data_IF_704414303407
#
_entry.id   IF_704414303407
#
_cell.length_a   1.000
_cell.length_b   1.000
_cell.length_c   1.000
_cell.angle_alpha   90.00
_cell.angle_beta   90.00
_cell.angle_gamma   90.00
#
_symmetry.space_group_name_H-M   'P 1'
#
loop_
_entity.id
_entity.type
_entity.pdbx_description
1 polymer ?
#
# COMPACT_ATOMS: atom_id res chain seq x y z
N UNK A 1 0.87 -10.07 46.85
CA UNK A 1 -0.71 -10.60 46.25
C UNK A 1 -1.61 -9.71 47.44
N UNK A 2 -1.27 -9.53 48.32
CA UNK A 2 -2.14 -8.65 49.21
C UNK A 2 -2.42 -7.39 49.67
N UNK A 3 -1.66 -6.63 48.61
CA UNK A 3 -1.61 -5.42 48.33
C UNK A 3 -2.82 -4.92 47.71
N UNK A 4 -2.40 -5.90 46.26
CA UNK A 4 -3.50 -5.57 45.33
C UNK A 4 -4.79 -5.68 45.13
N UNK A 5 -5.37 -6.64 46.43
CA UNK A 5 -6.81 -7.53 46.85
C UNK A 5 -6.93 -6.13 47.90
N UNK A 6 -6.53 -5.32 48.97
CA UNK A 6 -7.50 -4.49 49.33
C UNK A 6 -7.48 -2.83 48.59
N UNK A 7 -8.81 -2.44 48.27
CA UNK A 7 -9.08 -1.33 47.70
C UNK A 7 -8.93 -0.08 48.67
N UNK A 8 -8.94 -0.21 50.02
CA UNK A 8 -8.93 0.51 51.19
C UNK A 8 -7.36 1.33 51.33
N UNK A 9 -6.57 0.03 50.82
CA UNK A 9 -5.08 0.68 51.02
C UNK A 9 -4.41 1.18 50.02
N UNK A 10 -4.78 1.02 49.02
CA UNK A 10 -4.37 1.99 47.56
C UNK A 10 -3.42 1.02 47.01
N UNK A 11 -2.99 1.33 46.44
CA UNK A 11 -1.26 0.62 45.33
C UNK A 11 -0.08 1.51 46.07
N UNK A 12 1.04 0.64 46.69
CA UNK A 12 2.06 1.40 47.29
C UNK A 12 2.69 1.88 46.15
N UNK A 13 3.61 3.26 45.99
CA UNK A 13 4.96 3.36 45.46
C UNK A 13 5.72 2.31 45.05
N UNK A 14 5.64 1.30 46.14
CA UNK A 14 6.92 0.23 45.38
C UNK A 14 6.01 -0.63 44.74
N UNK A 15 4.79 -1.44 44.81
CA UNK A 15 3.83 -1.81 43.92
C UNK A 15 3.70 -0.99 42.32
N UNK A 16 3.59 0.08 41.99
CA UNK A 16 4.01 0.97 40.66
C UNK A 16 5.03 0.49 40.23
N UNK A 17 6.39 0.68 41.12
CA UNK A 17 7.49 0.57 40.64
C UNK A 17 7.98 -0.42 39.96
N UNK A 18 6.97 -1.78 40.74
CA UNK A 18 7.45 -2.73 40.42
C UNK A 18 6.62 -2.98 38.91
N UNK A 19 5.63 -2.61 38.98
CA UNK A 19 4.42 -2.97 37.62
C UNK A 19 4.72 -1.99 36.39
N UNK A 20 5.55 -0.99 36.83
CA UNK A 20 5.40 -0.03 35.91
C UNK A 20 6.46 -0.18 34.89
N UNK A 21 6.00 -0.64 33.66
CA UNK A 21 7.28 -0.75 32.29
C UNK A 21 7.14 0.84 31.33
N UNK A 22 8.25 1.19 31.25
CA UNK A 22 8.67 2.14 30.17
C UNK A 22 9.08 2.04 28.77
N UNK A 23 7.95 2.04 27.98
CA UNK A 23 8.30 1.20 26.62
C UNK A 23 8.28 2.76 25.43
N UNK A 24 9.70 2.66 25.23
CA UNK A 24 10.30 3.51 24.18
C UNK A 24 10.31 3.14 22.85
N UNK A 25 10.24 4.12 21.47
CA UNK A 25 10.53 3.54 20.31
C UNK A 25 11.55 4.98 19.78
N UNK A 26 12.82 4.39 19.33
CA UNK A 26 13.41 5.51 19.06
C UNK A 26 13.41 5.92 17.31
N UNK A 27 13.38 6.81 16.56
CA UNK A 27 13.64 6.43 15.32
C UNK A 27 13.71 7.95 14.60
N UNK A 28 14.68 8.02 13.15
CA UNK A 28 14.76 9.21 12.59
C UNK A 28 14.39 9.16 11.10
N UNK A 29 14.12 9.51 10.83
CA UNK A 29 13.92 9.91 8.98
C UNK A 29 15.00 11.03 8.80
N UNK A 30 15.32 10.69 7.22
CA UNK A 30 16.22 11.14 6.57
C UNK A 30 15.60 11.68 5.27
N UNK A 31 15.60 12.66 4.43
CA UNK A 31 15.37 13.16 3.27
C UNK A 31 16.39 13.89 2.89
N UNK A 32 17.17 13.88 1.59
CA UNK A 32 18.40 14.41 0.58
C UNK A 32 17.30 14.55 -0.76
N UNK A 33 16.79 15.80 -1.25
CA UNK A 33 16.37 16.27 -2.21
C UNK A 33 17.31 17.08 -3.04
N UNK A 34 18.00 16.85 -4.19
CA UNK A 34 18.66 17.49 -5.37
C UNK A 34 17.78 17.44 -6.78
N UNK A 35 17.45 18.95 -7.35
CA UNK A 35 16.78 18.74 -8.00
C UNK A 35 17.04 20.02 -8.99
N UNK A 36 17.65 19.73 -10.24
CA UNK A 36 18.08 20.63 -11.73
C UNK A 36 16.64 20.96 -12.61
N UNK A 37 16.33 22.14 -13.04
CA UNK A 37 15.52 22.22 -13.86
C UNK A 37 15.91 23.69 -15.03
N UNK A 38 15.57 23.79 -16.27
CA UNK A 38 15.61 24.56 -17.50
C UNK A 38 14.07 24.31 -17.79
N UNK A 39 14.11 25.57 -18.09
CA UNK A 39 12.42 25.94 -18.77
C UNK A 39 12.68 27.08 -19.85
N UNK A 40 12.27 26.99 -20.92
CA UNK A 40 12.25 27.98 -21.77
C UNK A 40 10.75 28.01 -22.76
N UNK A 41 10.46 29.14 -23.30
CA UNK A 41 9.65 29.42 -24.14
C UNK A 41 10.63 29.22 -25.70
N UNK A 42 9.89 29.02 -26.48
CA UNK A 42 10.59 28.72 -27.76
C UNK A 42 10.06 30.07 -28.57
N UNK A 43 10.22 30.88 -28.83
CA UNK A 43 10.08 32.09 -30.20
C UNK A 43 9.78 31.30 -31.50
N UNK A 44 8.44 31.17 -32.06
CA UNK A 44 8.22 30.73 -33.31
C UNK A 44 7.79 30.86 -34.02
N UNK A 45 8.05 31.99 -35.41
CA UNK A 45 7.85 32.59 -36.25
C UNK A 45 6.68 31.65 -36.92
N UNK A 46 5.56 31.48 -37.08
CA UNK A 46 4.62 30.33 -37.33
C UNK A 46 2.93 30.88 -37.12
N UNK A 47 2.06 30.40 -37.97
CA UNK A 47 1.21 30.71 -37.71
C UNK A 47 0.48 30.07 -37.31
N UNK A 48 0.61 28.81 -36.11
CA UNK A 48 -0.27 27.80 -35.89
C UNK A 48 0.39 27.79 -34.35
N UNK A 49 1.33 28.32 -33.68
CA UNK A 49 1.64 28.31 -32.27
C UNK A 49 1.81 29.77 -31.72
N UNK A 50 1.52 30.06 -30.33
CA UNK A 50 1.93 30.87 -29.78
C UNK A 50 3.61 30.15 -28.89
N UNK A 51 4.26 30.94 -28.70
CA UNK A 51 5.66 30.63 -28.02
C UNK A 51 5.34 29.44 -26.84
N UNK A 52 5.76 28.28 -27.65
CA UNK A 52 5.76 27.35 -26.86
C UNK A 52 6.42 27.06 -25.84
N UNK A 53 6.42 26.29 -24.69
CA UNK A 53 7.68 25.82 -23.80
C UNK A 53 8.04 25.10 -23.60
N UNK A 54 8.86 24.77 -23.04
CA UNK A 54 9.42 23.34 -22.86
C UNK A 54 10.48 23.52 -21.52
N UNK A 55 10.61 22.26 -20.90
CA UNK A 55 10.92 22.57 -19.52
C UNK A 55 11.69 20.45 -19.54
N UNK A 56 12.78 21.04 -19.01
CA UNK A 56 13.56 19.31 -18.26
C UNK A 56 14.57 19.53 -17.32
N UNK A 57 14.28 18.22 -16.52
CA UNK A 57 15.01 18.48 -15.55
C UNK A 57 15.45 17.22 -14.76
N UNK A 58 16.52 17.10 -14.03
CA UNK A 58 17.11 16.04 -13.52
C UNK A 58 16.86 16.15 -11.91
N UNK A 59 16.64 14.99 -11.44
CA UNK A 59 15.92 15.02 -9.61
C UNK A 59 16.75 13.64 -9.26
N UNK A 60 17.42 13.32 -8.06
CA UNK A 60 17.89 12.43 -7.33
C UNK A 60 17.41 13.42 -5.72
N UNK A 61 16.75 11.83 -5.25
CA UNK A 61 16.01 11.53 -3.83
C UNK A 61 16.54 10.73 -3.07
N UNK A 62 16.49 11.03 -2.10
CA UNK A 62 17.03 9.39 -1.16
C UNK A 62 16.30 10.03 0.17
N UNK A 63 15.44 8.91 0.84
CA UNK A 63 14.94 9.04 2.01
C UNK A 63 15.29 7.75 2.97
N UNK A 64 15.80 7.93 3.62
CA UNK A 64 15.45 7.25 4.83
C UNK A 64 15.22 6.95 6.11
N UNK A 65 14.42 6.00 6.79
CA UNK A 65 13.90 5.31 7.78
C UNK A 65 14.37 4.89 8.79
N UNK A 66 14.67 4.69 10.18
CA UNK A 66 15.65 3.79 11.25
C UNK A 66 14.19 3.97 12.21
N UNK A 67 13.68 2.72 12.62
CA UNK A 67 12.92 2.94 13.80
C UNK A 67 13.71 1.77 14.91
N UNK A 68 13.62 2.17 16.10
CA UNK A 68 13.87 1.27 16.96
C UNK A 68 13.75 0.98 18.35
N UNK A 69 12.54 0.25 18.37
CA UNK A 69 12.11 -0.04 19.62
C UNK A 69 12.90 -0.84 20.88
N UNK A 70 12.30 -0.33 22.04
CA UNK A 70 13.39 -0.88 22.85
C UNK A 70 13.18 -2.71 23.30
N UNK A 71 13.76 -3.15 24.09
CA UNK A 71 13.87 -5.11 24.80
C UNK A 71 12.28 -5.05 24.50
N UNK A 72 11.79 -4.26 25.45
CA UNK A 72 10.40 -5.03 26.26
C UNK A 72 9.45 -4.42 24.74
N UNK A 73 9.73 -3.54 24.39
CA UNK A 73 8.53 -3.83 23.36
C UNK A 73 9.00 -4.86 22.03
N UNK A 74 9.80 -5.23 21.66
CA UNK A 74 10.67 -6.06 21.25
C UNK A 74 9.67 -7.60 21.02
N UNK A 75 9.77 -8.14 23.29
CA UNK A 75 9.43 -9.54 23.65
C UNK A 75 8.22 -9.22 23.83
N UNK A 76 7.16 -8.01 23.26
CA UNK A 76 5.91 -7.67 23.75
C UNK A 76 5.36 -8.19 25.24
N UNK A 77 6.38 -7.32 26.29
CA UNK A 77 6.10 -7.30 27.60
C UNK A 77 5.42 -6.94 28.14
N UNK A 78 4.81 -5.51 27.61
CA UNK A 78 3.78 -4.48 28.17
C UNK A 78 2.69 -4.80 28.18
N UNK A 79 1.86 -4.75 29.26
CA UNK A 79 0.66 -5.33 29.31
C UNK A 79 -0.27 -4.50 29.06
N UNK A 80 -0.64 -4.94 28.14
CA UNK A 80 -1.77 -4.16 27.26
C UNK A 80 -1.09 -3.54 25.37
N UNK A 81 0.14 -3.97 25.66
CA UNK A 81 0.66 -4.38 24.04
C UNK A 81 0.15 -5.26 23.16
N UNK A 82 -0.64 -4.90 22.33
CA UNK A 82 -1.09 -5.66 20.72
C UNK A 82 -0.13 -6.56 19.98
N UNK A 83 0.60 -5.60 19.98
CA UNK A 83 1.50 -6.12 18.74
C UNK A 83 3.19 -5.92 19.01
N UNK A 84 4.19 -6.75 18.86
CA UNK A 84 5.42 -6.67 18.86
C UNK A 84 5.53 -5.59 18.02
N UNK A 85 7.24 -4.77 18.55
CA UNK A 85 7.75 -3.61 17.52
C UNK A 85 8.77 -4.12 17.14
N UNK A 86 8.80 -4.61 16.36
CA UNK A 86 10.40 -4.89 15.22
C UNK A 86 10.87 -3.27 14.78
N UNK A 87 12.42 -3.58 14.58
CA UNK A 87 13.42 -2.51 14.56
C UNK A 87 12.99 -2.64 13.12
N UNK A 88 13.12 -1.51 12.33
CA UNK A 88 13.04 -1.26 10.79
C UNK A 88 14.32 0.22 10.25
N UNK A 89 14.97 -0.44 9.33
CA UNK A 89 15.77 0.29 8.72
C UNK A 89 15.99 -0.45 7.09
N UNK A 90 15.70 1.23 6.48
CA UNK A 90 15.34 0.82 4.96
C UNK A 90 15.62 2.27 4.29
N UNK A 91 16.22 2.06 2.96
CA UNK A 91 16.75 3.11 2.79
C UNK A 91 16.11 3.11 0.89
N UNK A 92 15.41 4.31 0.55
CA UNK A 92 15.24 4.27 -1.05
C UNK A 92 15.88 5.17 -1.62
N UNK A 93 16.72 5.22 -2.86
CA UNK A 93 17.11 6.22 -4.07
C UNK A 93 15.80 5.91 -5.13
N UNK A 94 16.11 7.13 -5.54
CA UNK A 94 15.46 7.49 -6.99
C UNK A 94 16.37 8.62 -7.58
N UNK A 95 16.68 7.84 -8.90
CA UNK A 95 17.16 9.35 -9.96
C UNK A 95 15.88 9.56 -11.08
N UNK A 96 15.54 10.84 -11.57
CA UNK A 96 14.76 11.16 -12.33
C UNK A 96 15.19 11.88 -13.37
N UNK A 97 14.47 11.62 -14.95
CA UNK A 97 15.10 12.42 -15.71
C UNK A 97 13.20 13.12 -16.21
N UNK A 98 13.00 14.03 -16.27
CA UNK A 98 11.51 14.53 -16.65
C UNK A 98 11.73 15.87 -17.91
N UNK A 99 10.48 15.47 -18.76
CA UNK A 99 10.20 16.78 -19.90
C UNK A 99 8.85 17.19 -19.66
N UNK A 100 8.63 18.28 -20.12
CA UNK A 100 6.83 18.87 -19.96
C UNK A 100 7.38 19.82 -21.47
N UNK A 101 6.42 19.50 -22.19
CA UNK A 101 5.95 20.90 -23.57
C UNK A 101 4.52 21.21 -23.16
N UNK A 102 4.56 22.44 -23.61
CA UNK A 102 3.25 22.90 -23.56
C UNK A 102 3.15 23.74 -25.09
N UNK A 103 2.07 23.63 -25.30
CA UNK A 103 1.65 23.76 -26.77
C UNK A 103 0.19 24.49 -26.74
N UNK A 104 0.41 26.48 -26.73
CA UNK A 104 -0.54 26.87 -27.09
C UNK A 104 -0.79 27.45 -28.80
N UNK A 105 -1.78 26.78 -29.35
CA UNK A 105 -2.13 26.65 -30.59
C UNK A 105 -2.96 27.93 -30.60
N UNK A 106 -3.04 28.79 -32.10
CA UNK A 106 -3.62 29.94 -31.89
C UNK A 106 -4.88 29.77 -32.29
N UNK A 107 -5.99 28.78 -32.34
CA UNK A 107 -7.09 28.65 -32.15
C UNK A 107 -7.89 28.34 -31.32
N UNK A 108 -6.85 28.58 -30.10
CA UNK A 108 -7.38 28.14 -28.59
C UNK A 108 -7.24 27.10 -28.20
N UNK A 109 -6.35 26.29 -28.50
CA UNK A 109 -6.26 25.18 -28.35
C UNK A 109 -4.92 24.82 -27.65
N UNK A 110 -4.95 24.46 -26.47
CA UNK A 110 -3.70 24.48 -25.67
C UNK A 110 -3.45 22.81 -25.46
N UNK A 111 -2.43 22.18 -25.67
CA UNK A 111 -1.53 20.70 -25.27
C UNK A 111 -0.89 21.09 -24.44
N UNK A 112 -0.90 20.18 -23.42
CA UNK A 112 0.55 19.56 -22.05
C UNK A 112 0.78 18.82 -22.71
N UNK A 113 2.04 18.21 -22.28
CA UNK A 113 2.32 16.71 -22.32
C UNK A 113 3.34 16.70 -21.31
N UNK A 114 3.58 15.96 -20.33
CA UNK A 114 5.00 15.65 -19.87
C UNK A 114 5.56 13.96 -19.53
N UNK A 115 6.62 13.77 -19.35
CA UNK A 115 6.88 12.71 -19.15
C UNK A 115 8.24 12.12 -18.12
N UNK A 116 7.88 11.54 -16.91
CA UNK A 116 9.08 11.14 -16.20
C UNK A 116 9.29 9.90 -16.05
N UNK A 117 10.69 9.68 -16.28
CA UNK A 117 11.59 8.23 -16.23
C UNK A 117 12.32 8.26 -14.72
N UNK A 118 11.64 7.42 -13.98
CA UNK A 118 12.47 6.69 -12.44
C UNK A 118 13.37 5.59 -12.72
N UNK A 119 14.48 5.86 -11.94
CA UNK A 119 15.46 4.83 -11.36
C UNK A 119 15.33 4.72 -10.34
N UNK A 120 14.92 3.84 -9.72
CA UNK A 120 14.73 3.30 -8.24
C UNK A 120 16.09 2.53 -7.64
N UNK A 121 16.73 2.47 -6.09
CA UNK A 121 17.07 1.56 -6.04
C UNK A 121 16.54 0.45 -5.89
N UNK A 122 17.12 -1.16 -5.65
CA UNK A 122 16.13 -2.07 -5.73
C UNK A 122 15.92 -2.27 -7.47
N UNK A 123 16.04 -1.95 -8.24
CA UNK A 123 16.18 -1.86 -9.72
C UNK A 123 15.09 -2.24 -10.05
N UNK A 124 13.77 -1.20 -9.53
CA UNK A 124 13.06 -0.51 -10.08
C UNK A 124 12.56 0.60 -10.85
N UNK A 125 12.09 0.18 -11.96
CA UNK A 125 12.34 1.04 -13.33
C UNK A 125 10.65 1.77 -13.43
N UNK A 126 10.45 2.92 -13.26
CA UNK A 126 9.38 3.39 -13.58
C UNK A 126 9.09 4.12 -14.87
N UNK A 127 7.71 4.97 -14.94
CA UNK A 127 7.80 6.13 -16.48
C UNK A 127 6.24 6.62 -15.99
N UNK A 128 6.30 7.96 -15.68
CA UNK A 128 4.70 7.93 -16.03
C UNK A 128 4.50 9.33 -16.98
N UNK A 129 3.24 9.60 -17.74
CA UNK A 129 3.22 10.23 -18.54
C UNK A 129 1.85 11.42 -18.36
N UNK A 130 1.74 12.18 -18.92
CA UNK A 130 0.13 13.13 -18.56
C UNK A 130 0.61 13.94 -20.02
N UNK A 131 -1.16 13.94 -20.89
CA UNK A 131 -1.30 14.28 -22.08
C UNK A 131 -2.93 15.00 -21.63
N UNK A 132 -2.66 16.35 -21.64
CA UNK A 132 -3.85 17.22 -21.23
C UNK A 132 -4.21 17.94 -22.79
N UNK A 133 -5.30 18.24 -22.72
CA UNK A 133 -5.71 19.40 -23.95
C UNK A 133 -6.90 20.23 -23.31
N UNK A 134 -6.66 21.42 -23.68
CA UNK A 134 -7.69 22.44 -23.10
C UNK A 134 -8.22 23.35 -24.51
N UNK A 135 -9.71 23.15 -24.75
CA UNK A 135 -10.37 23.65 -25.51
C UNK A 135 -11.48 24.77 -25.38
N UNK A 136 -11.32 26.38 -25.55
CA UNK A 136 -12.44 26.96 -25.22
C UNK A 136 -12.97 27.08 -26.85
N UNK A 137 -14.46 26.62 -26.25
CA UNK A 137 -15.40 26.21 -27.53
C UNK A 137 -16.09 28.14 -27.65
N UNK A 138 -16.13 28.95 -26.70
CA UNK A 138 -16.40 30.50 -26.32
C UNK A 138 -15.45 30.96 -25.36
N UNK A 139 -16.15 32.01 -25.29
CA UNK A 139 -15.45 33.04 -23.86
C UNK A 139 -16.23 32.43 -22.23
N UNK A 140 -17.43 31.79 -22.72
CA UNK A 140 -18.13 30.97 -21.42
C UNK A 140 -17.96 29.61 -21.46
N UNK A 141 -17.51 28.89 -22.55
CA UNK A 141 -17.60 27.43 -22.79
C UNK A 141 -16.54 26.47 -22.79
N UNK A 142 -15.77 26.04 -21.90
CA UNK A 142 -14.16 25.13 -22.60
C UNK A 142 -14.50 24.01 -22.39
N UNK A 143 -14.02 23.16 -22.81
CA UNK A 143 -13.53 21.77 -22.62
C UNK A 143 -12.34 21.07 -22.16
N UNK A 144 -11.76 20.47 -21.63
CA UNK A 144 -10.65 20.01 -21.06
C UNK A 144 -10.90 18.41 -20.94
N UNK A 145 -9.74 17.90 -21.51
CA UNK A 145 -9.78 16.26 -21.87
C UNK A 145 -8.03 15.58 -21.17
N UNK A 146 -7.89 14.94 -20.44
CA UNK A 146 -6.79 14.48 -20.28
C UNK A 146 -6.71 12.83 -20.29
N UNK A 147 -5.29 12.06 -20.63
CA UNK A 147 -4.56 10.89 -20.70
C UNK A 147 -3.45 10.81 -19.40
N UNK A 148 -3.66 10.29 -18.18
CA UNK A 148 -2.26 10.28 -17.40
C UNK A 148 -1.77 9.00 -16.59
N UNK A 149 -0.49 8.66 -16.81
CA UNK A 149 -0.10 7.32 -16.18
C UNK A 149 0.71 7.74 -14.94
N UNK A 150 0.04 7.79 -13.76
CA UNK A 150 0.91 7.87 -12.62
C UNK A 150 1.14 6.34 -12.07
N UNK A 151 1.94 6.07 -11.04
CA UNK A 151 2.64 5.04 -10.14
C UNK A 151 2.79 5.71 -9.45
N UNK A 152 2.90 4.63 -7.99
CA UNK A 152 2.70 4.72 -6.50
C UNK A 152 4.04 3.16 -6.55
N UNK A 153 5.65 3.59 -5.82
CA UNK A 153 5.90 2.99 -5.18
C UNK A 153 6.18 2.55 -4.16
N UNK A 154 6.34 1.21 -3.82
CA UNK A 154 6.33 0.74 -2.51
C UNK A 154 7.44 1.63 -1.42
N UNK A 155 6.75 1.90 -0.29
CA UNK A 155 7.65 2.44 1.01
C UNK A 155 8.78 1.97 1.69
N UNK A 156 9.35 2.41 2.48
CA UNK A 156 10.15 1.54 3.51
C UNK A 156 9.61 0.47 3.98
N UNK A 157 8.56 0.89 4.53
CA UNK A 157 7.74 -0.19 5.90
C UNK A 157 7.71 -1.49 4.94
N UNK A 158 6.47 -1.51 3.81
CA UNK A 158 6.14 -2.23 2.27
C UNK A 158 7.46 -2.92 2.11
N UNK A 159 8.53 -2.36 1.77
CA UNK A 159 9.74 -3.12 1.61
C UNK A 159 10.78 -3.61 2.32
N UNK A 160 10.96 -3.05 3.72
CA UNK A 160 11.73 -3.65 4.56
C UNK A 160 11.43 -3.90 5.94
N UNK A 161 9.73 -4.00 6.39
CA UNK A 161 9.51 -4.47 7.39
C UNK A 161 10.27 -5.91 8.02
N UNK A 162 10.33 -6.10 9.04
CA UNK A 162 10.86 -7.52 9.14
C UNK A 162 9.63 -8.77 9.16
N UNK A 163 10.11 -9.63 8.92
CA UNK A 163 8.94 -10.97 8.66
C UNK A 163 8.75 -11.00 10.07
N UNK A 164 6.90 -11.23 10.55
CA UNK A 164 6.96 -11.38 11.93
C UNK A 164 5.56 -12.10 11.82
N UNK A 165 5.80 -12.74 13.27
CA UNK A 165 3.72 -13.12 13.54
C UNK A 165 2.86 -12.08 14.10
N UNK A 166 1.69 -12.60 13.43
CA UNK A 166 0.45 -11.51 13.90
C UNK A 166 -0.84 -12.30 13.82
N UNK A 167 -1.25 -11.53 15.15
CA UNK A 167 -3.05 -12.32 14.86
C UNK A 167 -3.91 -11.92 14.53
N UNK A 168 -4.45 -12.69 13.25
CA UNK A 168 -5.65 -11.51 12.45
C UNK A 168 -7.26 -12.25 13.13
N UNK A 169 -7.78 -11.74 12.64
CA UNK A 169 -9.53 -12.34 12.64
C UNK A 169 -9.60 -13.08 11.30
N UNK A 170 -10.13 -14.32 11.63
CA UNK A 170 -11.05 -14.83 11.04
C UNK A 170 -12.02 -15.71 11.30
N UNK A 171 -13.27 -14.83 9.92
CA UNK A 171 -14.50 -14.97 10.03
C UNK A 171 -15.13 -16.71 10.27
N UNK A 172 -14.27 -17.26 9.44
CA UNK A 172 -15.27 -18.78 9.83
C UNK A 172 -14.11 -19.47 8.95
N UNK A 173 -13.30 -20.56 9.14
CA UNK A 173 -12.99 -21.61 8.34
C UNK A 173 -13.91 -22.77 7.88
N UNK A 174 -14.51 -22.40 6.43
CA UNK A 174 -15.58 -23.18 5.78
C UNK A 174 -14.89 -24.75 5.48
N UNK A 175 -13.98 -25.27 5.83
CA UNK A 175 -13.36 -26.76 6.14
C UNK A 175 -13.35 -27.67 7.68
N UNK A 176 -13.72 -26.93 8.90
CA UNK A 176 -14.16 -26.85 10.03
C UNK A 176 -15.21 -27.35 10.48
N UNK A 177 -15.18 -28.14 11.72
CA UNK A 177 -16.57 -28.84 12.30
C UNK A 177 -16.72 -30.24 11.89
N UNK A 178 -17.74 -31.03 12.00
CA UNK A 178 -18.40 -31.86 11.80
C UNK A 178 -18.76 -32.22 10.54
N UNK A 179 -19.56 -31.20 10.47
CA UNK A 179 -20.27 -30.93 8.90
C UNK A 179 -19.61 -29.48 7.69
N UNK A 180 -18.65 -29.44 7.28
CA UNK A 180 -17.60 -29.14 6.84
C UNK A 180 -18.76 -27.88 5.45
N UNK A 181 -18.59 -26.41 5.05
CA UNK A 181 -19.45 -26.14 4.44
C UNK A 181 -18.85 -25.93 2.79
N UNK A 182 -17.85 -26.42 2.75
CA UNK A 182 -17.08 -26.81 1.36
C UNK A 182 -16.55 -28.52 1.14
N UNK A 183 -16.74 -29.01 0.21
CA UNK A 183 -16.34 -30.12 -0.15
C UNK A 183 -14.75 -30.77 0.07
N UNK A 184 -14.70 -32.04 0.35
CA UNK A 184 -13.00 -32.32 0.97
C UNK A 184 -12.26 -32.08 -0.29
N UNK A 185 -12.94 -31.80 -1.74
CA UNK A 185 -12.07 -31.52 -2.51
C UNK A 185 -11.40 -30.23 -2.74
N UNK A 186 -12.32 -29.05 -2.37
CA UNK A 186 -11.93 -27.90 -1.93
C UNK A 186 -11.20 -28.03 -0.93
N UNK A 187 -11.09 -28.20 0.28
CA UNK A 187 -10.80 -28.40 1.34
C UNK A 187 -8.96 -28.75 1.00
N UNK A 188 -9.20 -30.02 0.52
CA UNK A 188 -7.23 -30.72 -0.05
C UNK A 188 -6.64 -29.37 -0.73
N UNK A 189 -7.31 -28.66 -1.34
CA UNK A 189 -6.49 -27.38 -1.81
C UNK A 189 -5.84 -26.40 -0.95
N UNK A 190 -6.24 -26.54 0.42
CA UNK A 190 -5.90 -25.72 1.87
C UNK A 190 -5.19 -26.76 2.64
N UNK A 191 -5.10 -28.01 2.12
CA UNK A 191 -4.03 -29.23 2.75
C UNK A 191 -4.89 -29.88 3.99
N UNK A 192 -5.90 -29.84 3.91
CA UNK A 192 -7.33 -30.31 4.54
C UNK A 192 -6.78 -32.11 3.68
N UNK A 193 -6.45 -33.05 5.03
CA UNK A 193 -6.25 -34.85 4.21
C UNK A 193 -7.63 -35.22 4.65
N UNK A 194 -8.16 -36.13 3.73
CA UNK A 194 -9.19 -37.15 3.95
C UNK A 194 -9.69 -37.27 5.54
N UNK A 195 -8.72 -37.56 6.39
CA UNK A 195 -8.44 -38.38 7.94
C UNK A 195 -9.14 -37.19 8.55
N UNK A 196 -9.15 -36.08 8.63
CA UNK A 196 -8.91 -34.86 9.00
C UNK A 196 -10.39 -33.97 9.05
N UNK A 197 -10.58 -34.09 7.48
CA UNK A 197 -11.95 -34.04 7.06
C UNK A 197 -13.26 -34.17 8.00
N UNK A 198 -13.95 -33.33 8.68
CA UNK A 198 -15.02 -33.30 9.28
C UNK A 198 -15.00 -33.72 10.64
N UNK A 199 -13.10 -33.13 10.96
CA UNK A 199 -13.08 -33.66 12.44
C UNK A 199 -11.83 -32.01 13.44
N UNK A 200 -11.77 -31.61 12.12
CA UNK A 200 -11.19 -30.23 12.32
C UNK A 200 -11.96 -28.93 13.57
N UNK A 201 -11.23 -28.91 14.51
CA UNK A 201 -11.69 -27.65 15.80
C UNK A 201 -12.23 -26.32 14.80
N UNK A 202 -13.49 -25.84 15.04
CA UNK A 202 -13.82 -24.80 14.64
C UNK A 202 -12.62 -23.72 15.45
N UNK A 203 -11.61 -23.40 14.21
CA UNK A 203 -11.06 -21.95 15.03
C UNK A 203 -11.69 -20.90 16.16
N UNK A 204 -10.87 -20.18 16.82
CA UNK A 204 -11.09 -19.37 17.72
C UNK A 204 -11.07 -18.27 16.43
N UNK A 205 -11.64 -17.15 17.12
CA UNK A 205 -11.98 -16.06 16.41
C UNK A 205 -10.43 -15.25 15.64
N UNK A 206 -9.26 -15.75 16.37
CA UNK A 206 -7.89 -15.23 15.52
C UNK A 206 -7.50 -16.19 15.57
N UNK A 207 -6.53 -16.33 14.30
CA UNK A 207 -5.49 -17.06 14.00
C UNK A 207 -4.12 -16.55 13.75
N UNK A 208 -3.17 -17.10 13.74
CA UNK A 208 -1.75 -16.48 13.17
C UNK A 208 -1.54 -16.33 11.94
N UNK A 209 -1.06 -15.29 11.25
CA UNK A 209 -0.62 -14.70 9.88
C UNK A 209 0.95 -14.29 10.32
N UNK A 210 1.52 -14.43 9.06
CA UNK A 210 3.20 -13.97 8.88
C UNK A 210 2.65 -13.06 7.83
N UNK A 211 3.70 -11.85 8.56
CA UNK A 211 3.12 -10.42 7.54
C UNK A 211 4.90 -9.75 7.67
N UNK A 212 5.30 -8.76 7.00
CA UNK A 212 6.31 -8.11 6.66
C UNK A 212 6.58 -7.07 5.37
N UNK A 213 7.81 -6.82 5.05
CA UNK A 213 8.34 -6.33 3.65
C UNK A 213 8.53 -6.97 2.89
N UNK A 214 8.24 -6.80 1.79
CA UNK A 214 9.05 -7.34 0.63
C UNK A 214 9.57 -6.64 -0.72
N UNK A 215 10.55 -7.08 -0.95
CA UNK A 215 11.72 -6.27 -1.78
C UNK A 215 11.31 -6.37 -3.15
N UNK A 216 10.26 -7.42 -3.49
CA UNK A 216 10.12 -7.55 -4.78
C UNK A 216 9.18 -7.30 -4.87
N UNK A 217 8.05 -5.95 -4.49
CA UNK A 217 7.00 -5.59 -4.94
C UNK A 217 7.28 -4.31 -5.95
N UNK A 218 6.52 -4.47 -7.02
CA UNK A 218 5.89 -4.26 -8.53
C UNK A 218 5.65 -2.66 -8.15
N UNK A 219 5.49 -1.73 -8.49
CA UNK A 219 5.01 -0.50 -8.88
C UNK A 219 3.57 -0.20 -9.03
N UNK A 220 3.11 0.23 -7.94
CA UNK A 220 0.81 0.19 -8.61
C UNK A 220 1.73 1.41 -9.73
N UNK A 221 0.36 0.95 -10.84
CA UNK A 221 -0.08 1.78 -12.18
C UNK A 221 -1.49 1.99 -11.84
N UNK A 222 -1.61 3.30 -12.29
CA UNK A 222 -2.59 3.94 -12.28
C UNK A 222 -2.81 4.49 -13.88
N UNK A 223 -3.75 4.14 -14.95
CA UNK A 223 -4.31 4.76 -15.65
C UNK A 223 -5.44 5.96 -15.63
N UNK A 224 -5.65 7.05 -15.75
CA UNK A 224 -6.54 8.00 -15.36
C UNK A 224 -7.31 8.74 -16.71
N UNK A 225 -8.32 8.68 -17.58
CA UNK A 225 -8.87 9.01 -18.67
C UNK A 225 -9.95 10.73 -17.99
N UNK A 226 -9.62 11.72 -18.29
CA UNK A 226 -10.80 12.22 -17.95
C UNK A 226 -11.24 13.43 -18.79
N UNK A 227 -12.69 13.52 -19.04
CA UNK A 227 -13.46 14.69 -19.85
C UNK A 227 -14.27 15.67 -18.62
N UNK A 228 -13.60 17.14 -19.09
CA UNK A 228 -14.25 18.13 -18.47
C UNK A 228 -15.28 19.37 -19.31
N UNK A 229 -16.39 19.42 -19.00
CA UNK A 229 -17.04 20.73 -19.24
C UNK A 229 -16.80 21.74 -18.58
N UNK A 230 -16.82 23.24 -18.60
CA UNK A 230 -16.67 24.27 -17.83
C UNK A 230 -17.70 25.32 -18.70
N UNK A 231 -18.33 25.71 -18.09
CA UNK A 231 -19.13 27.40 -18.25
C UNK A 231 -19.33 28.05 -16.92
N UNK A 232 -18.46 29.37 -17.68
CA UNK A 232 -17.99 30.46 -17.02
C UNK A 232 -18.10 31.68 -17.56
N UNK A 233 -19.27 32.28 -16.75
CA UNK A 233 -20.14 33.35 -17.11
C UNK A 233 -20.05 34.34 -16.19
N UNK A 234 -20.84 35.58 -16.18
CA UNK A 234 -19.89 36.97 -15.14
C UNK A 234 -20.45 36.63 -14.10
N UNK A 235 -21.70 35.37 -13.96
CA UNK A 235 -22.91 35.39 -13.15
C UNK A 235 -23.02 34.06 -12.60
N UNK A 236 -22.90 33.00 -13.42
CA UNK A 236 -22.83 31.55 -12.98
C UNK A 236 -21.26 30.77 -13.55
N UNK A 237 -20.85 29.85 -12.44
CA UNK A 237 -19.74 29.12 -12.95
C UNK A 237 -20.37 27.29 -12.30
N UNK A 238 -20.40 26.85 -13.64
CA UNK A 238 -20.60 25.15 -13.79
C UNK A 238 -19.60 24.58 -13.97
N UNK A 239 -19.22 23.61 -13.29
CA UNK A 239 -18.18 22.34 -13.70
C UNK A 239 -18.66 21.09 -13.81
N UNK A 240 -18.68 20.52 -15.15
CA UNK A 240 -18.84 18.65 -15.12
C UNK A 240 -17.25 18.04 -15.25
N UNK A 241 -16.92 16.96 -14.66
CA UNK A 241 -16.18 16.42 -15.12
C UNK A 241 -16.40 14.65 -14.51
N UNK A 242 -16.06 14.09 -15.74
CA UNK A 242 -16.22 12.48 -15.92
C UNK A 242 -14.81 11.58 -16.12
N UNK A 243 -15.05 11.21 -15.41
CA UNK A 243 -13.28 10.16 -15.16
C UNK A 243 -13.43 8.72 -15.11
N UNK A 244 -12.52 8.11 -15.81
CA UNK A 244 -12.28 6.53 -15.39
C UNK A 244 -10.56 6.08 -15.16
N UNK A 245 -10.57 5.38 -13.36
CA UNK A 245 -9.55 5.00 -13.25
C UNK A 245 -9.14 3.61 -13.50
N UNK A 246 -8.11 2.85 -13.92
CA UNK A 246 -7.97 1.65 -14.01
C UNK A 246 -6.70 1.73 -13.29
N UNK A 247 -6.45 1.02 -12.16
CA UNK A 247 -5.44 0.60 -11.49
C UNK A 247 -5.06 -0.62 -11.21
N UNK A 248 -3.72 -1.04 -11.65
CA UNK A 248 -2.80 -2.22 -11.68
C UNK A 248 -2.22 -2.37 -10.54
N UNK A 249 -1.63 -4.00 -10.16
CA UNK A 249 -0.38 -4.44 -9.01
C UNK A 249 -0.71 -3.14 -7.84
N UNK A 250 -1.75 -3.62 -7.42
CA UNK A 250 -2.21 -2.77 -5.96
C UNK A 250 -1.16 -3.22 -4.80
N UNK A 251 -0.52 -2.39 -4.25
CA UNK A 251 0.08 -3.13 -3.01
C UNK A 251 -0.87 -2.91 -1.90
N UNK A 252 -0.90 -3.96 -1.57
CA UNK A 252 -1.39 -4.05 -0.11
C UNK A 252 -1.85 -5.74 0.40
N UNK A 253 -1.73 -5.49 1.76
CA UNK A 253 -2.12 -7.33 2.37
C UNK A 253 -3.63 -7.68 1.87
N UNK A 254 -3.85 -8.81 1.68
CA UNK A 254 -4.02 -9.19 1.64
C UNK A 254 -5.30 -10.17 3.04
N UNK A 255 -6.59 -10.22 3.44
CA UNK A 255 -6.62 -10.54 4.73
C UNK A 255 -7.37 -12.23 4.17
N UNK A 256 -7.21 -12.72 5.96
CA UNK A 256 -7.16 -14.39 6.24
C UNK A 256 -8.31 -14.68 5.72
N UNK A 257 -9.12 -14.61 5.59
CA UNK A 257 -10.61 -14.56 5.09
C UNK A 257 -10.54 -14.63 3.29
N UNK A 258 -10.17 -13.57 2.99
CA UNK A 258 -9.63 -13.85 1.17
C UNK A 258 -9.33 -14.16 0.52
N UNK A 259 -7.80 -14.70 1.24
CA UNK A 259 -6.91 -15.44 0.88
C UNK A 259 -7.32 -17.13 1.25
N UNK A 260 -8.25 -17.36 2.22
CA UNK A 260 -8.84 -18.76 1.87
C UNK A 260 -9.58 -18.82 1.07
N UNK A 261 -10.92 -17.84 0.85
CA UNK A 261 -11.94 -18.22 0.19
C UNK A 261 -11.42 -17.89 -1.67
N UNK A 262 -10.58 -17.40 -1.62
CA UNK A 262 -9.79 -17.78 -3.15
C UNK A 262 -8.98 -18.72 -3.20
N UNK A 263 -8.28 -19.59 -2.70
CA UNK A 263 -7.93 -20.69 -2.05
C UNK A 263 -9.10 -21.81 -2.85
N UNK A 264 -10.22 -21.35 -1.83
CA UNK A 264 -10.93 -22.75 -1.64
C UNK A 264 -12.17 -22.69 -3.55
N UNK A 265 -11.84 -21.33 -3.48
CA UNK A 265 -12.62 -21.23 -4.97
C UNK A 265 -12.32 -21.47 -5.94
N UNK A 266 -10.68 -21.40 -6.29
CA UNK A 266 -10.21 -20.69 -7.26
C UNK A 266 -9.19 -21.78 -7.63
N UNK A 267 -8.57 -22.44 -6.45
CA UNK A 267 -7.44 -23.47 -6.93
C UNK A 267 -5.86 -22.97 -6.84
N UNK A 268 -5.78 -21.91 -7.45
CA UNK A 268 -4.75 -21.21 -7.92
C UNK A 268 -3.48 -21.27 -6.63
N UNK A 269 -2.15 -21.50 -7.22
CA UNK A 269 -1.17 -21.53 -6.32
C UNK A 269 -0.96 -20.69 -5.53
N UNK A 270 -0.85 -19.07 -6.31
CA UNK A 270 -0.58 -17.90 -5.59
C UNK A 270 -1.54 -17.18 -4.41
N UNK A 271 -2.94 -18.21 -4.14
CA UNK A 271 -3.33 -18.09 -2.96
C UNK A 271 -3.42 -19.28 -2.26
N UNK A 272 -3.28 -20.84 -2.49
CA UNK A 272 -2.93 -21.82 -1.62
C UNK A 272 -1.99 -22.16 -1.21
N UNK A 273 -0.45 -21.17 -1.46
CA UNK A 273 0.53 -21.28 -0.70
C UNK A 273 0.28 -20.00 0.22
N UNK A 274 0.34 -19.91 0.30
CA UNK A 274 -0.26 -18.83 1.52
C UNK A 274 -0.74 -19.56 2.71
N UNK A 275 -1.67 -21.07 2.38
CA UNK A 275 -2.21 -21.44 3.55
C UNK A 275 -1.22 -22.31 3.92
N UNK A 276 -0.94 -22.49 5.46
CA UNK A 276 -0.15 -23.59 5.93
C UNK A 276 -1.43 -24.51 7.63
N UNK A 277 -1.77 -25.39 7.33
CA UNK A 277 -2.11 -26.23 7.92
C UNK A 277 -1.55 -26.94 9.16
N UNK A 278 -1.55 -26.84 10.50
CA UNK A 278 -1.39 -27.88 11.12
C UNK A 278 -1.63 -29.20 10.96
N UNK A 279 -0.38 -30.36 10.34
CA UNK A 279 -0.75 -31.44 9.73
C UNK A 279 -0.97 -32.71 10.48
N UNK A 280 -1.27 -32.15 11.95
CA UNK A 280 -1.91 -33.12 13.04
C UNK A 280 -3.76 -32.84 13.35
N UNK A 281 -3.21 -31.18 13.26
CA UNK A 281 -4.97 -30.98 14.01
C UNK A 281 -5.57 -30.61 12.73
N UNK A 282 -5.04 -30.11 11.65
CA UNK A 282 -5.94 -28.68 10.80
C UNK A 282 -6.19 -27.64 10.76
N UNK A 283 -5.91 -27.41 11.85
CA UNK A 283 -5.69 -26.22 12.68
C UNK A 283 -4.87 -24.87 12.44
N UNK A 284 -5.48 -23.92 12.02
CA UNK A 284 -4.54 -22.49 11.74
C UNK A 284 -4.15 -22.25 13.07
N UNK A 285 -4.15 -22.64 14.30
CA UNK A 285 -4.04 -21.83 15.86
C UNK A 285 -3.20 -22.17 16.32
N UNK A 286 -2.51 -23.97 15.95
CA UNK A 286 -1.88 -24.98 16.45
C UNK A 286 -0.66 -24.81 15.92
N UNK A 287 0.79 -25.00 16.22
CA UNK A 287 2.21 -25.07 16.06
C UNK A 287 2.61 -24.23 14.63
N UNK A 288 2.15 -24.94 13.92
CA UNK A 288 2.97 -23.86 12.66
C UNK A 288 1.48 -23.54 11.50
N UNK A 289 0.46 -24.03 11.95
CA UNK A 289 -0.86 -23.56 11.20
C UNK A 289 -0.99 -21.80 11.09
N UNK A 290 -1.11 -21.53 10.03
CA UNK A 290 -0.97 -19.97 9.53
C UNK A 290 -1.61 -19.74 8.03
N UNK A 291 -2.11 -19.00 7.98
CA UNK A 291 -2.33 -17.94 6.76
C UNK A 291 -1.37 -17.19 6.54
N UNK A 292 -0.53 -16.68 5.44
CA UNK A 292 0.72 -15.91 4.84
C UNK A 292 0.25 -14.88 4.30
#
# INVERSE_FOLDING_TARGET
NQVVSNPALGITQEALDYINLNLSIEGSSNESHQFLSISRELPVENNLLFNPAIALGLEKRKTALVKTPDQNFESNDGAGQQVEQHALSGEIKVNELFMEVFLPFKNSIDISTSYRFSDYSLSQKADTFDLGITYPISNDFLIKGSVQKAIRVADIHELFEETHAEFVALSSDPCSGTSPIRSLTDCERTGVTPSLYGSIEIPASSIATTTGGNLNLSPERAITSSLGFIFNNSENYLELDIYNIDLEDQIGSSDADTVLTKCLDTGLNKWCSLINRNPTTGTFHEGDGRIN
#
